data_IF_221440980738
#
_entry.id   IF_221440980738
#
_cell.length_a   1.000
_cell.length_b   1.000
_cell.length_c   1.000
_cell.angle_alpha   90.00
_cell.angle_beta   90.00
_cell.angle_gamma   90.00
#
_symmetry.space_group_name_H-M   'P 1'
#
loop_
_entity.id
_entity.type
_entity.pdbx_description
1 polymer ?
#
# COMPACT_ATOMS: atom_id res chain seq x y z
N UNK A 1 -44.27 -30.56 11.76
CA UNK A 1 -44.05 -29.35 11.30
C UNK A 1 -43.05 -29.06 10.07
N UNK A 2 -42.43 -29.67 9.38
CA UNK A 2 -41.72 -29.92 8.58
C UNK A 2 -41.96 -30.16 6.42
N UNK A 3 -42.84 -29.43 6.16
CA UNK A 3 -43.92 -29.75 5.11
C UNK A 3 -43.99 -28.61 4.10
N UNK A 4 -43.75 -27.15 4.69
CA UNK A 4 -44.06 -25.86 4.13
C UNK A 4 -43.04 -25.00 4.15
N UNK A 5 -41.88 -25.43 3.69
CA UNK A 5 -40.84 -24.96 2.73
C UNK A 5 -40.30 -25.36 1.62
N UNK A 6 -41.57 -26.48 0.80
CA UNK A 6 -41.37 -26.72 -0.28
C UNK A 6 -41.96 -26.52 -1.58
N UNK A 7 -42.63 -25.66 -1.74
CA UNK A 7 -43.72 -25.23 -2.42
C UNK A 7 -43.64 -23.51 -3.05
N UNK A 8 -42.41 -23.33 -3.09
CA UNK A 8 -42.05 -21.75 -4.02
C UNK A 8 -40.95 -22.18 -4.92
N UNK A 9 -40.75 -23.26 -5.83
CA UNK A 9 -40.19 -23.74 -7.04
C UNK A 9 -40.91 -24.13 -8.00
N UNK A 10 -42.21 -22.85 -8.35
CA UNK A 10 -42.29 -22.64 -9.60
C UNK A 10 -43.91 -21.69 -9.95
N UNK A 11 -43.19 -20.45 -9.77
CA UNK A 11 -43.30 -19.71 -10.90
C UNK A 11 -42.02 -18.79 -10.92
N UNK A 12 -41.52 -18.76 -12.41
CA UNK A 12 -40.08 -18.14 -12.88
C UNK A 12 -40.78 -17.23 -13.34
N UNK A 13 -40.47 -15.48 -13.13
CA UNK A 13 -40.54 -14.42 -13.71
C UNK A 13 -40.55 -13.58 -12.54
N UNK A 14 -39.55 -12.27 -12.54
CA UNK A 14 -39.76 -11.35 -11.90
C UNK A 14 -39.13 -11.62 -10.35
N UNK A 15 -37.75 -12.01 -10.01
CA UNK A 15 -37.12 -11.11 -8.83
C UNK A 15 -35.73 -11.17 -9.06
N UNK A 16 -34.98 -10.80 -10.48
CA UNK A 16 -33.66 -10.67 -10.96
C UNK A 16 -33.58 -8.85 -10.52
N UNK A 17 -33.57 -8.73 -9.69
CA UNK A 17 -32.99 -7.40 -9.15
C UNK A 17 -32.60 -7.51 -7.48
N UNK A 18 -31.84 -6.75 -7.38
CA UNK A 18 -31.19 -6.50 -5.62
C UNK A 18 -30.50 -6.99 -5.16
N UNK A 19 -29.67 -8.31 -6.32
CA UNK A 19 -28.17 -9.00 -5.31
C UNK A 19 -28.01 -8.10 -6.44
N UNK A 20 -27.32 -6.84 -6.43
CA UNK A 20 -26.20 -6.19 -6.94
C UNK A 20 -24.73 -6.93 -6.85
N UNK A 21 -24.55 -7.88 -7.39
CA UNK A 21 -23.26 -8.55 -7.46
C UNK A 21 -22.11 -7.16 -7.05
N UNK A 22 -21.73 -6.56 -6.33
CA UNK A 22 -20.85 -5.84 -6.36
C UNK A 22 -19.54 -6.12 -6.59
N UNK A 23 -19.13 -5.78 -8.07
CA UNK A 23 -18.07 -6.09 -8.23
C UNK A 23 -16.70 -5.41 -7.77
N UNK A 24 -16.38 -5.78 -6.81
CA UNK A 24 -15.16 -4.95 -6.20
C UNK A 24 -14.60 -4.22 -6.63
N UNK A 25 -13.71 -4.85 -7.72
CA UNK A 25 -13.09 -4.35 -8.73
C UNK A 25 -13.16 -3.17 -9.24
N UNK A 26 -14.61 -2.83 -9.63
CA UNK A 26 -15.62 -1.92 -9.89
C UNK A 26 -15.30 -0.82 -8.75
N UNK A 27 -15.75 -0.88 -7.62
CA UNK A 27 -15.89 -0.62 -5.69
C UNK A 27 -13.98 0.15 -5.54
N UNK A 28 -13.60 -0.87 -5.64
CA UNK A 28 -11.39 -0.66 -5.92
C UNK A 28 -11.05 0.47 -6.66
N UNK A 29 -11.83 0.39 -8.16
CA UNK A 29 -11.35 1.30 -9.18
C UNK A 29 -11.94 2.87 -8.97
N UNK A 30 -13.40 2.42 -8.47
CA UNK A 30 -14.19 3.79 -8.29
C UNK A 30 -13.61 4.61 -6.92
N UNK A 31 -13.51 4.08 -6.10
CA UNK A 31 -12.29 4.77 -4.86
C UNK A 31 -11.31 5.73 -4.97
N UNK A 32 -10.55 5.39 -6.12
CA UNK A 32 -9.32 6.29 -6.92
C UNK A 32 -9.80 7.48 -6.97
N UNK A 33 -11.44 7.07 -7.79
CA UNK A 33 -11.77 8.72 -8.52
C UNK A 33 -12.40 9.26 -7.62
N UNK A 34 -12.34 9.34 -6.69
CA UNK A 34 -13.58 10.09 -5.37
C UNK A 34 -12.76 11.31 -5.00
N UNK A 35 -12.98 12.24 -4.58
CA UNK A 35 -12.43 13.22 -3.95
C UNK A 35 -12.10 13.48 -2.59
N UNK A 36 -12.49 12.39 -1.74
CA UNK A 36 -11.81 11.81 -0.52
C UNK A 36 -10.20 11.29 -0.45
N UNK A 37 -10.78 10.42 -2.23
CA UNK A 37 -8.81 9.70 -2.33
C UNK A 37 -7.75 11.11 -2.68
N UNK A 38 -8.44 12.05 -3.39
CA UNK A 38 -7.22 12.95 -3.80
C UNK A 38 -6.81 14.19 -3.12
N UNK A 39 -8.41 14.42 -1.88
CA UNK A 39 -7.83 15.28 -0.67
C UNK A 39 -6.44 14.38 0.02
N UNK A 40 -6.74 13.27 0.68
CA UNK A 40 -6.03 12.28 0.94
C UNK A 40 -4.63 12.40 0.76
N UNK A 41 -4.66 12.01 -0.83
CA UNK A 41 -3.64 11.79 -1.45
C UNK A 41 -2.39 13.45 -1.13
N UNK A 42 -3.38 14.48 -1.90
CA UNK A 42 -2.90 15.58 -1.23
C UNK A 42 -2.21 16.27 -0.04
N UNK A 43 -2.68 15.70 0.91
CA UNK A 43 -2.49 15.94 2.39
C UNK A 43 -1.14 14.96 2.43
N UNK A 44 -1.41 13.75 2.09
CA UNK A 44 0.31 12.36 2.12
C UNK A 44 1.38 13.06 1.27
N UNK A 45 0.91 13.89 0.06
CA UNK A 45 2.25 14.39 -0.97
C UNK A 45 3.00 15.14 -0.13
N UNK A 46 2.06 16.39 1.11
CA UNK A 46 2.57 17.43 1.48
C UNK A 46 3.48 17.25 2.40
N UNK A 47 3.31 15.25 3.29
CA UNK A 47 4.03 15.20 4.36
C UNK A 47 5.36 14.94 3.36
N UNK A 48 5.43 13.95 2.36
CA UNK A 48 6.52 13.93 1.77
C UNK A 48 7.53 14.74 1.75
N UNK A 49 6.92 15.76 0.94
CA UNK A 49 7.65 16.67 0.36
C UNK A 49 8.06 17.93 1.35
N UNK A 50 7.51 18.11 2.54
CA UNK A 50 7.76 18.80 3.87
C UNK A 50 9.43 18.31 4.35
N UNK A 51 9.54 16.49 4.26
CA UNK A 51 10.32 16.64 4.76
C UNK A 51 11.94 16.54 4.41
N UNK A 52 12.85 17.16 4.73
CA UNK A 52 14.27 17.36 4.47
C UNK A 52 15.24 16.10 4.36
N UNK A 53 14.44 15.16 5.46
CA UNK A 53 15.09 14.22 6.26
C UNK A 53 14.08 12.96 5.99
N UNK A 54 14.56 11.83 4.95
CA UNK A 54 13.90 10.45 4.55
C UNK A 54 13.55 9.57 5.88
N UNK A 55 14.32 10.09 7.02
CA UNK A 55 14.09 8.97 8.17
C UNK A 55 12.34 9.54 9.24
N UNK A 56 12.67 10.21 9.45
CA UNK A 56 11.49 11.29 10.28
C UNK A 56 9.96 11.00 9.57
N UNK A 57 10.29 11.24 7.90
CA UNK A 57 8.28 10.35 7.47
C UNK A 57 8.04 9.32 8.02
N UNK A 58 8.99 8.38 8.41
CA UNK A 58 8.01 7.21 9.21
C UNK A 58 6.99 7.20 10.18
N UNK A 59 7.43 8.03 11.02
CA UNK A 59 7.03 8.02 12.33
C UNK A 59 5.43 9.12 11.69
N UNK A 60 5.57 10.29 10.89
CA UNK A 60 4.32 10.76 10.61
C UNK A 60 3.85 10.50 9.62
N UNK A 61 3.99 9.36 8.89
CA UNK A 61 2.33 8.84 7.86
C UNK A 61 1.78 7.46 8.70
N UNK A 62 2.24 7.17 9.23
CA UNK A 62 1.44 6.56 10.75
C UNK A 62 1.05 6.65 11.52
N UNK A 63 1.78 7.93 12.24
CA UNK A 63 0.99 8.90 13.32
C UNK A 63 -0.13 9.93 12.58
N UNK A 64 -0.03 10.42 11.33
CA UNK A 64 -0.97 11.74 10.96
C UNK A 64 -1.64 11.45 10.19
N UNK A 65 -1.33 10.05 9.26
CA UNK A 65 -2.66 9.90 8.18
C UNK A 65 -4.05 9.14 8.82
N UNK A 66 -3.54 8.13 10.26
CA UNK A 66 -4.57 7.67 10.73
C UNK A 66 -5.72 8.25 11.79
N UNK A 67 -6.61 7.90 11.16
CA UNK A 67 -8.02 9.18 11.38
C UNK A 67 -9.30 7.82 12.40
N UNK A 68 -9.03 8.06 13.53
CA UNK A 68 -8.12 8.21 14.93
C UNK A 68 -7.19 7.98 14.64
N UNK A 69 -5.90 8.70 15.40
CA UNK A 69 -4.32 8.41 15.44
C UNK A 69 -4.33 7.40 16.42
N UNK A 70 -3.58 6.20 16.51
CA UNK A 70 -3.36 5.62 17.51
C UNK A 70 -3.30 5.56 18.59
N UNK A 71 -2.66 6.92 18.95
CA UNK A 71 -2.42 7.59 20.57
C UNK A 71 -3.63 7.66 21.41
N UNK A 72 -4.78 7.97 20.34
CA UNK A 72 -6.32 8.38 20.75
C UNK A 72 -6.80 7.12 21.50
N UNK A 73 -6.47 5.96 20.57
CA UNK A 73 -7.02 4.57 21.00
C UNK A 73 -7.52 4.17 22.34
N UNK A 74 -6.35 4.14 22.92
CA UNK A 74 -6.71 3.71 24.99
C UNK A 74 -7.72 4.41 25.36
N UNK A 75 -7.94 6.00 25.16
CA UNK A 75 -9.14 6.69 25.57
C UNK A 75 -9.89 6.47 25.28
N UNK A 76 -10.52 5.99 24.03
CA UNK A 76 -11.49 5.72 23.40
C UNK A 76 -12.29 4.61 23.82
N UNK A 77 -11.36 3.79 24.06
CA UNK A 77 -11.76 2.45 24.52
C UNK A 77 -12.15 2.12 25.93
N UNK A 78 -11.58 2.94 27.16
CA UNK A 78 -11.38 3.60 28.00
C UNK A 78 -12.93 3.84 28.45
N UNK A 79 -14.14 4.38 27.90
CA UNK A 79 -15.45 4.02 27.62
C UNK A 79 -16.45 3.32 28.18
N UNK A 80 -17.17 3.61 28.97
CA UNK A 80 -18.04 2.98 29.80
C UNK A 80 -18.54 1.59 29.45
N UNK A 81 -18.60 1.74 27.74
CA UNK A 81 -19.02 0.46 26.88
C UNK A 81 -18.32 -0.72 27.43
N UNK A 82 -17.10 -0.16 26.53
CA UNK A 82 -15.87 -1.56 26.91
C UNK A 82 -15.53 -2.02 28.69
N UNK A 83 -15.66 -1.35 29.81
CA UNK A 83 -15.89 -2.21 30.67
C UNK A 83 -16.71 -2.77 31.08
N UNK A 84 -17.93 -2.93 30.58
CA UNK A 84 -19.27 -4.01 30.37
C UNK A 84 -18.87 -5.08 29.31
N UNK A 85 -17.78 -5.25 28.41
CA UNK A 85 -17.68 -6.41 27.58
C UNK A 85 -15.96 -6.23 27.32
N UNK A 86 -15.64 -7.00 27.99
CA UNK A 86 -14.13 -7.06 28.15
C UNK A 86 -13.54 -8.11 26.81
N UNK A 87 -14.42 -8.90 26.24
CA UNK A 87 -13.88 -9.51 24.59
C UNK A 87 -13.86 -8.52 23.71
N UNK A 88 -14.98 -7.81 23.85
CA UNK A 88 -15.16 -6.80 22.70
C UNK A 88 -13.64 -5.13 22.56
N UNK A 89 -13.79 -4.81 23.84
CA UNK A 89 -12.18 -4.37 24.24
C UNK A 89 -10.82 -4.64 23.59
N UNK A 90 -10.48 -6.27 23.66
CA UNK A 90 -9.53 -6.92 23.60
C UNK A 90 -9.82 -6.68 21.77
N UNK A 91 -10.62 -6.94 21.08
CA UNK A 91 -11.35 -7.15 19.94
C UNK A 91 -10.94 -6.03 19.08
N UNK A 92 -11.38 -4.86 19.59
CA UNK A 92 -11.14 -3.54 19.41
C UNK A 92 -9.08 -2.51 19.16
N UNK A 93 -9.08 -3.52 20.30
CA UNK A 93 -7.29 -3.13 20.63
C UNK A 93 -6.74 -3.87 19.12
N UNK A 94 -7.02 -5.00 19.26
CA UNK A 94 -6.43 -6.02 17.90
C UNK A 94 -7.26 -5.07 16.32
N UNK A 95 -8.24 -5.11 16.39
CA UNK A 95 -8.68 -4.01 15.35
C UNK A 95 -7.65 -3.10 15.01
N UNK A 96 -7.39 -2.03 16.10
CA UNK A 96 -6.50 -0.94 15.80
C UNK A 96 -5.45 -0.99 15.45
N UNK A 97 -4.27 -2.10 16.19
CA UNK A 97 -3.28 -2.56 16.13
C UNK A 97 -2.97 -3.24 14.93
N UNK A 98 -3.59 -3.91 14.03
CA UNK A 98 -3.38 -4.55 12.99
C UNK A 98 -3.88 -3.74 11.66
N UNK A 99 -4.66 -2.48 11.76
CA UNK A 99 -4.75 -1.96 10.70
C UNK A 99 -3.65 -0.19 11.05
N UNK A 100 -2.93 0.04 12.67
CA UNK A 100 -1.53 0.32 12.21
C UNK A 100 -0.64 -0.49 11.89
N UNK A 101 -0.60 -1.53 11.78
CA UNK A 101 0.74 -2.33 11.58
C UNK A 101 0.73 -2.48 9.83
N UNK A 102 -0.49 -2.28 8.97
CA UNK A 102 -1.10 -1.88 7.85
C UNK A 102 -0.73 -1.19 7.40
N UNK A 103 -0.93 0.19 8.11
CA UNK A 103 -0.55 1.52 7.91
C UNK A 103 0.96 1.61 7.69
N UNK A 104 1.99 0.87 8.99
CA UNK A 104 3.05 0.96 8.88
C UNK A 104 4.18 0.31 7.68
N UNK A 105 3.37 -0.45 7.05
CA UNK A 105 4.04 -0.78 6.24
C UNK A 105 3.63 -0.33 4.96
N UNK A 106 2.73 0.16 4.86
CA UNK A 106 2.39 1.49 3.70
C UNK A 106 3.44 2.59 3.74
N UNK A 107 3.78 2.74 4.60
CA UNK A 107 4.30 4.23 4.75
C UNK A 107 5.94 3.88 4.80
N UNK A 108 6.19 2.44 4.80
CA UNK A 108 7.61 1.88 4.35
C UNK A 108 7.46 1.58 3.22
N UNK A 109 6.43 1.09 1.92
CA UNK A 109 6.40 1.34 0.84
C UNK A 109 6.69 2.40 0.04
N UNK A 110 5.64 3.70 0.61
CA UNK A 110 6.17 4.85 0.11
C UNK A 110 7.78 5.54 -0.01
N UNK A 111 8.38 5.03 1.51
CA UNK A 111 9.63 5.38 1.38
C UNK A 111 10.48 4.72 0.07
N UNK A 112 10.41 3.32 -0.09
CA UNK A 112 10.97 2.46 -0.66
C UNK A 112 10.58 3.40 -2.39
N UNK A 113 9.44 3.70 -2.35
CA UNK A 113 9.34 4.50 -4.20
C UNK A 113 10.01 5.45 -4.34
N UNK A 114 9.80 6.15 -2.82
CA UNK A 114 10.34 7.72 -2.85
C UNK A 114 12.23 7.56 -3.30
N UNK A 115 12.67 6.40 -2.67
CA UNK A 115 14.15 5.72 -2.98
C UNK A 115 14.19 5.57 -4.56
N UNK A 116 13.59 4.41 -4.76
CA UNK A 116 13.78 3.80 -6.38
C UNK A 116 13.40 5.25 -7.21
N UNK A 117 12.66 6.26 -7.26
CA UNK A 117 12.01 7.31 -7.86
C UNK A 117 13.60 8.32 -7.97
N UNK A 118 14.12 8.19 -7.06
CA UNK A 118 15.37 9.08 -7.29
C UNK A 118 16.42 8.32 -7.73
N UNK A 119 16.48 7.05 -7.28
CA UNK A 119 17.93 6.15 -7.89
C UNK A 119 17.89 6.20 -9.47
N UNK A 120 16.65 6.15 -10.11
CA UNK A 120 16.29 5.82 -11.52
C UNK A 120 16.25 7.42 -11.79
N UNK A 121 15.85 8.48 -11.32
CA UNK A 121 16.18 9.71 -12.20
C UNK A 121 17.47 10.15 -12.08
N UNK A 122 18.25 9.55 -10.69
CA UNK A 122 20.15 10.08 -10.79
C UNK A 122 20.14 8.75 -12.16
N UNK A 123 19.87 8.18 -12.39
CA UNK A 123 20.96 6.99 -13.80
C UNK A 123 20.43 7.63 -15.01
N UNK A 124 18.66 8.23 -14.86
CA UNK A 124 18.94 8.62 -16.48
C UNK A 124 19.65 9.88 -16.39
N UNK A 125 19.83 10.87 -15.50
CA UNK A 125 20.71 11.85 -15.71
C UNK A 125 22.14 11.92 -15.93
N UNK A 126 22.46 11.18 -15.18
CA UNK A 126 24.04 10.09 -15.78
C UNK A 126 24.03 9.80 -17.34
N UNK A 127 22.97 9.32 -17.77
CA UNK A 127 22.38 8.49 -18.92
C UNK A 127 22.62 9.43 -20.13
N UNK A 128 21.99 10.76 -20.08
CA UNK A 128 21.45 11.62 -20.78
C UNK A 128 23.15 12.81 -20.84
N UNK A 129 23.28 12.86 -20.19
CA UNK A 129 24.88 13.73 -19.91
C UNK A 129 25.83 12.51 -21.34
N UNK A 130 25.33 11.86 -22.00
CA UNK A 130 26.55 10.97 -22.54
C UNK A 130 26.20 11.10 -24.14
N UNK A 131 24.82 11.50 -24.34
CA UNK A 131 24.64 11.84 -25.96
C UNK A 131 24.92 12.18 -26.89
N UNK A 132 26.05 13.31 -26.24
CA UNK A 132 26.72 14.40 -26.80
C UNK A 132 28.28 14.27 -26.73
N UNK A 133 28.87 13.34 -25.47
CA UNK A 133 30.25 13.69 -25.32
C UNK A 133 30.85 12.40 -25.04
N UNK A 134 31.53 11.62 -26.17
CA UNK A 134 32.48 10.25 -25.63
C UNK A 134 33.76 10.58 -24.90
N UNK A 135 33.41 11.42 -24.13
CA UNK A 135 35.26 11.54 -23.76
C UNK A 135 35.82 10.55 -22.71
N UNK A 136 36.72 10.05 -22.56
CA UNK A 136 37.28 8.74 -21.76
C UNK A 136 36.94 8.58 -19.93
N UNK A 137 37.26 10.61 -20.04
CA UNK A 137 37.42 10.63 -18.37
C UNK A 137 35.22 10.49 -17.77
N UNK A 138 34.80 11.55 -18.81
CA UNK A 138 33.32 10.58 -18.91
C UNK A 138 32.63 9.36 -19.04
N UNK A 139 33.74 8.90 -19.40
CA UNK A 139 32.88 7.71 -19.72
C UNK A 139 33.32 6.91 -18.04
N UNK A 140 34.50 6.93 -17.87
CA UNK A 140 35.34 6.46 -16.49
C UNK A 140 33.96 6.89 -15.10
N UNK A 141 33.62 8.25 -15.14
CA UNK A 141 32.79 8.74 -14.11
C UNK A 141 31.66 8.05 -14.52
N UNK A 142 31.01 7.81 -15.38
CA UNK A 142 29.67 6.98 -15.49
C UNK A 142 29.63 5.51 -14.82
N UNK A 143 30.74 4.59 -15.75
CA UNK A 143 31.10 3.58 -15.20
C UNK A 143 31.12 3.11 -13.44
N UNK A 144 31.87 4.46 -12.99
CA UNK A 144 31.63 4.76 -11.45
C UNK A 144 30.32 5.10 -10.64
N UNK A 145 29.49 5.60 -11.40
CA UNK A 145 27.87 6.27 -10.84
C UNK A 145 26.99 5.16 -10.86
N UNK A 146 27.14 3.97 -12.14
CA UNK A 146 26.54 2.76 -12.41
C UNK A 146 26.98 1.50 -11.55
N UNK A 147 28.32 1.44 -10.97
CA UNK A 147 28.74 1.02 -10.21
C UNK A 147 28.20 1.24 -8.73
N UNK A 148 28.51 2.34 -8.12
CA UNK A 148 27.51 2.74 -7.43
C UNK A 148 26.27 2.65 -7.13
N UNK A 149 25.28 2.62 -8.20
CA UNK A 149 23.82 2.12 -8.24
C UNK A 149 24.37 0.48 -8.41
N UNK A 150 24.48 -0.06 -8.67
CA UNK A 150 24.82 -1.60 -8.24
C UNK A 150 24.84 -2.08 -7.13
N UNK A 151 25.97 -1.56 -6.30
CA UNK A 151 26.32 -1.62 -4.78
C UNK A 151 24.71 -0.98 -4.24
N UNK A 152 24.11 -0.59 -4.27
CA UNK A 152 22.96 0.05 -3.54
C UNK A 152 22.23 -1.10 -3.47
N UNK A 153 21.34 -1.32 -2.03
CA UNK A 153 20.46 -2.19 -2.04
C UNK A 153 19.00 -1.70 -2.31
N UNK A 154 18.50 -3.10 -3.04
CA UNK A 154 16.92 -2.56 -3.57
C UNK A 154 15.89 -2.29 -2.60
N UNK A 155 15.72 -1.36 -2.46
CA UNK A 155 14.43 -0.76 -2.02
C UNK A 155 13.40 -1.53 -1.56
N UNK A 156 13.29 -2.69 -2.62
CA UNK A 156 11.98 -3.70 -2.52
C UNK A 156 12.10 -5.21 -1.82
N UNK A 157 13.72 -4.76 -1.25
CA UNK A 157 13.91 -6.27 -0.46
C UNK A 157 13.11 -6.34 0.76
N UNK A 158 13.08 -5.21 1.12
CA UNK A 158 12.24 -5.31 1.98
C UNK A 158 10.67 -3.96 2.13
N UNK A 159 9.40 -4.32 2.00
CA UNK A 159 8.83 -5.67 2.64
C UNK A 159 9.09 -6.74 2.15
N UNK A 160 9.18 -7.81 1.75
CA UNK A 160 9.40 -9.29 0.98
C UNK A 160 8.40 -10.36 1.67
N UNK A 161 8.15 -11.08 0.27
CA UNK A 161 6.83 -11.75 0.24
C UNK A 161 6.51 -12.52 1.80
N UNK A 162 7.26 -12.73 2.42
CA UNK A 162 6.90 -13.15 3.62
C UNK A 162 6.49 -12.07 4.47
N UNK A 163 7.12 -10.74 4.40
CA UNK A 163 6.63 -10.02 5.58
C UNK A 163 4.95 -9.81 5.18
N UNK A 164 4.07 -10.07 3.97
CA UNK A 164 3.33 -9.88 3.45
C UNK A 164 2.28 -10.72 4.22
N UNK A 165 3.01 -11.57 3.63
CA UNK A 165 2.46 -13.15 4.44
C UNK A 165 1.99 -13.21 6.12
N UNK A 166 3.02 -12.80 6.87
CA UNK A 166 2.82 -12.69 8.50
C UNK A 166 2.20 -11.57 8.44
N UNK A 167 1.65 -10.69 7.69
CA UNK A 167 0.12 -9.74 8.11
C UNK A 167 -0.78 -10.11 7.56
N UNK A 168 -0.77 -10.77 6.42
CA UNK A 168 -1.90 -11.33 6.33
C UNK A 168 -2.59 -12.48 6.80
N UNK A 169 -1.77 -13.48 7.60
CA UNK A 169 -1.54 -14.53 8.53
C UNK A 169 -2.47 -14.31 9.91
N UNK A 170 -1.98 -12.78 10.64
CA UNK A 170 -2.63 -12.26 11.75
C UNK A 170 -3.81 -11.84 11.66
N UNK A 171 -3.88 -11.29 10.22
CA UNK A 171 -5.47 -10.61 9.41
C UNK A 171 -6.53 -11.76 9.46
N UNK A 172 -6.05 -12.96 9.00
CA UNK A 172 -7.09 -14.10 8.50
C UNK A 172 -7.36 -14.57 9.99
N UNK A 173 -6.71 -14.76 10.95
CA UNK A 173 -6.64 -15.35 12.52
C UNK A 173 -7.54 -14.64 13.38
N UNK A 174 -7.95 -13.73 13.22
CA UNK A 174 -8.46 -12.56 14.05
C UNK A 174 -9.96 -12.13 13.31
N UNK A 175 -10.43 -12.85 12.14
CA UNK A 175 -11.70 -12.40 11.71
C UNK A 175 -13.10 -12.32 12.74
N UNK A 176 -13.36 -11.35 12.54
CA UNK A 176 -14.90 -10.85 13.47
C UNK A 176 -15.82 -10.15 11.99
N UNK A 177 -16.67 -11.26 12.19
CA UNK A 177 -17.84 -11.60 10.66
C UNK A 177 -18.28 -10.57 10.01
N UNK A 178 -18.58 -9.13 11.06
CA UNK A 178 -18.90 -7.71 11.13
C UNK A 178 -17.93 -6.73 10.22
N UNK A 179 -16.62 -7.42 10.41
CA UNK A 179 -15.25 -6.85 9.67
C UNK A 179 -15.44 -7.53 7.77
N UNK A 180 -15.97 -8.38 7.70
CA UNK A 180 -15.28 -9.17 6.88
C UNK A 180 -15.33 -8.39 5.09
N UNK A 181 -15.80 -7.48 5.03
CA UNK A 181 -15.87 -7.08 3.59
C UNK A 181 -14.72 -5.68 4.19
N UNK A 182 -14.62 -5.40 4.95
CA UNK A 182 -13.24 -3.98 4.96
C UNK A 182 -12.30 -4.92 5.34
N UNK A 183 -12.07 -5.87 5.91
CA UNK A 183 -10.84 -7.29 5.55
C UNK A 183 -10.26 -7.68 4.40
N UNK A 184 -11.79 -8.17 3.78
CA UNK A 184 -11.11 -8.28 2.38
C UNK A 184 -10.99 -7.32 1.70
N UNK A 185 -10.73 -6.34 1.35
CA UNK A 185 -10.49 -5.22 0.52
C UNK A 185 -9.18 -4.57 1.10
N UNK A 186 -8.65 -4.92 2.30
CA UNK A 186 -7.02 -4.63 2.68
C UNK A 186 -6.29 -5.89 2.69
N UNK A 187 -6.79 -6.95 2.64
CA UNK A 187 -6.09 -8.16 2.27
C UNK A 187 -5.94 -8.45 0.48
N UNK A 188 -7.12 -7.91 0.08
CA UNK A 188 -6.75 -7.67 -1.46
C UNK A 188 -5.60 -6.98 -1.98
N UNK A 189 -5.59 -5.75 -1.65
CA UNK A 189 -4.74 -4.13 -1.18
C UNK A 189 -3.74 -4.83 -1.54
N UNK A 190 -3.31 -5.70 0.14
CA UNK A 190 -1.91 -6.02 0.49
C UNK A 190 -1.64 -7.16 -0.88
N UNK A 191 -2.49 -8.77 -1.35
CA UNK A 191 -1.52 -9.17 -2.23
C UNK A 191 -1.44 -8.07 -3.74
N UNK A 192 -2.20 -6.90 -3.96
CA UNK A 192 -1.81 -6.60 -5.09
C UNK A 192 -0.13 -6.04 -5.64
N UNK A 193 0.00 -5.27 -3.50
CA UNK A 193 0.99 -4.77 -3.60
C UNK A 193 2.39 -5.22 -3.68
N UNK A 194 2.17 -6.95 -3.05
CA UNK A 194 3.27 -7.81 -2.37
C UNK A 194 3.34 -8.23 -3.66
N UNK A 195 2.47 -8.50 -4.87
CA UNK A 195 2.62 -9.07 -6.59
C UNK A 195 3.39 -8.09 -7.17
N UNK A 196 3.50 -6.96 -7.15
CA UNK A 196 3.95 -5.45 -7.43
C UNK A 196 5.41 -5.50 -7.01
N UNK A 197 5.59 -5.12 -5.54
CA UNK A 197 6.85 -5.47 -4.73
C UNK A 197 8.05 -6.38 -5.62
N UNK A 198 7.31 -7.24 -5.46
CA UNK A 198 7.95 -8.03 -6.29
C UNK A 198 8.59 -8.45 -7.68
N UNK A 199 7.22 -7.88 -8.52
CA UNK A 199 7.83 -7.68 -9.51
C UNK A 199 8.83 -6.22 -9.49
N UNK A 200 9.10 -5.61 -8.82
CA UNK A 200 9.69 -4.57 -9.17
C UNK A 200 11.24 -4.82 -8.33
N UNK A 201 11.32 -5.98 -7.51
CA UNK A 201 11.94 -6.44 -6.95
C UNK A 201 13.30 -7.03 -8.16
N UNK A 202 12.38 -8.00 -9.05
CA UNK A 202 12.88 -8.73 -9.56
C UNK A 202 13.88 -8.05 -11.13
N UNK A 203 12.70 -6.80 -11.20
CA UNK A 203 12.91 -5.68 -12.46
C UNK A 203 14.63 -5.11 -12.08
N UNK A 204 14.44 -4.40 -10.96
CA UNK A 204 15.92 -3.44 -10.49
C UNK A 204 16.67 -4.64 -10.47
N UNK A 205 16.51 -6.21 -9.74
CA UNK A 205 17.44 -6.64 -9.55
C UNK A 205 18.36 -7.20 -11.02
N UNK A 206 17.65 -7.18 -12.35
CA UNK A 206 17.66 -7.87 -13.61
C UNK A 206 18.47 -6.48 -14.21
N UNK A 207 17.82 -5.27 -13.83
CA UNK A 207 18.91 -3.99 -14.48
C UNK A 207 19.96 -4.09 -13.78
N UNK A 208 20.20 -4.24 -12.55
CA UNK A 208 21.93 -4.08 -12.11
C UNK A 208 22.58 -5.62 -12.54
N UNK A 209 22.02 -6.97 -13.02
CA UNK A 209 22.51 -7.62 -13.58
C UNK A 209 23.53 -7.41 -14.60
N UNK A 210 22.61 -6.92 -15.26
CA UNK A 210 22.69 -6.01 -16.74
C UNK A 210 23.76 -5.33 -17.15
N UNK A 211 23.37 -4.20 -16.16
CA UNK A 211 24.61 -3.36 -16.12
C UNK A 211 26.25 -3.43 -15.41
N UNK A 212 26.20 -4.65 -14.57
CA UNK A 212 27.49 -5.24 -13.86
C UNK A 212 27.65 -5.83 -15.24
N UNK A 213 27.32 -6.82 -16.07
CA UNK A 213 27.91 -7.22 -17.47
C UNK A 213 28.60 -6.45 -18.08
N UNK A 214 28.19 -5.75 -18.07
CA UNK A 214 28.13 -4.27 -18.92
C UNK A 214 29.60 -3.50 -18.59
N UNK A 215 29.30 -3.38 -17.44
CA UNK A 215 30.95 -2.96 -17.04
C UNK A 215 31.84 -4.04 -16.60
N UNK A 216 31.75 -5.31 -16.65
CA UNK A 216 32.73 -6.62 -16.81
C UNK A 216 32.62 -6.74 -18.31
N UNK A 217 32.36 -6.33 -19.59
CA UNK A 217 32.47 -6.82 -20.62
C UNK A 217 33.67 -5.40 -21.06
N UNK A 218 34.65 -6.18 -22.24
CA UNK A 218 36.19 -5.24 -22.77
C UNK A 218 35.69 -4.17 -23.91
N UNK A 219 34.49 -4.15 -24.29
CA UNK A 219 33.96 -3.91 -25.57
C UNK A 219 32.63 -2.56 -25.56
N UNK A 220 33.31 -1.26 -26.31
CA UNK A 220 32.97 -0.48 -26.57
C UNK A 220 31.99 -0.09 -26.91
N UNK A 221 31.18 -1.36 -27.83
CA UNK A 221 30.18 -1.03 -28.28
C UNK A 221 28.95 -1.49 -27.76
N UNK A 222 28.97 -2.31 -26.74
CA UNK A 222 28.12 -2.70 -26.02
C UNK A 222 27.42 -1.33 -25.30
N UNK A 223 28.08 -0.25 -25.05
CA UNK A 223 27.28 1.17 -24.62
C UNK A 223 26.56 1.33 -24.76
N UNK A 224 26.34 1.86 -26.12
CA UNK A 224 24.80 2.02 -25.94
C UNK A 224 23.44 1.08 -26.57
N UNK A 225 23.67 -0.19 -26.66
CA UNK A 225 22.03 -0.68 -26.28
C UNK A 225 21.80 -1.07 -25.41
N UNK A 226 23.18 -1.27 -24.42
CA UNK A 226 22.49 -0.61 -22.70
C UNK A 226 21.94 0.04 -22.06
N UNK A 227 22.33 1.81 -23.14
CA UNK A 227 21.73 2.82 -22.35
C UNK A 227 20.21 2.51 -22.84
N UNK A 228 19.98 2.03 -24.27
CA UNK A 228 18.99 1.75 -24.76
C UNK A 228 17.36 1.25 -23.72
N UNK A 229 18.83 -0.22 -23.41
CA UNK A 229 17.78 -1.03 -22.70
C UNK A 229 17.48 -0.60 -21.25
N UNK A 230 18.09 0.30 -20.85
CA UNK A 230 18.42 0.88 -19.55
C UNK A 230 16.94 1.94 -19.43
N UNK A 231 17.30 2.80 -20.60
CA UNK A 231 15.95 3.51 -20.89
C UNK A 231 14.32 3.01 -21.29
N UNK A 232 14.16 2.07 -21.40
CA UNK A 232 13.07 0.73 -21.70
C UNK A 232 12.79 0.22 -20.35
N UNK A 233 13.54 0.10 -19.66
CA UNK A 233 12.99 -0.40 -18.10
C UNK A 233 12.86 0.59 -17.82
N UNK A 234 13.42 1.69 -17.47
CA UNK A 234 13.42 2.70 -16.47
C UNK A 234 11.76 3.64 -16.87
N UNK A 235 11.25 3.33 -18.01
CA UNK A 235 9.87 3.57 -18.25
C UNK A 235 9.00 2.58 -18.02
N UNK A 236 9.51 1.22 -17.80
CA UNK A 236 8.70 0.20 -17.17
C UNK A 236 8.37 0.03 -15.67
N UNK A 237 9.51 0.79 -14.81
CA UNK A 237 9.68 1.01 -13.61
C UNK A 237 8.87 2.00 -13.29
N UNK A 238 8.31 2.99 -14.01
CA UNK A 238 8.00 4.04 -13.43
C UNK A 238 6.49 4.14 -13.28
N UNK A 239 6.05 3.39 -14.15
CA UNK A 239 4.70 2.76 -14.21
C UNK A 239 4.10 2.05 -13.44
N UNK A 240 5.24 0.80 -13.23
CA UNK A 240 4.91 -0.06 -12.29
C UNK A 240 5.14 0.34 -10.53
N UNK A 241 5.77 2.01 -10.17
CA UNK A 241 6.09 2.33 -9.35
C UNK A 241 4.85 3.46 -9.30
N UNK A 242 4.38 3.54 -9.71
CA UNK A 242 2.97 4.58 -9.85
C UNK A 242 1.69 3.62 -9.59
N UNK A 243 2.06 2.65 -10.07
CA UNK A 243 0.82 1.65 -10.16
C UNK A 243 0.70 1.59 -8.34
N UNK A 244 2.24 1.03 -7.77
CA UNK A 244 2.45 0.40 -6.94
C UNK A 244 1.79 1.94 -5.63
N UNK A 245 2.12 3.27 -6.04
CA UNK A 245 1.69 4.15 -5.41
C UNK A 245 0.52 4.49 -5.09
N UNK A 246 -0.13 4.30 -6.13
CA UNK A 246 -1.75 4.29 -6.45
C UNK A 246 -2.52 3.52 -5.17
N UNK A 247 -2.16 1.89 -5.35
CA UNK A 247 -2.32 1.13 -4.45
C UNK A 247 -1.91 1.30 -2.58
N UNK A 248 -1.15 1.69 -2.47
CA UNK A 248 -0.68 2.01 -1.33
C UNK A 248 -1.52 3.41 -0.52
N UNK A 249 -1.49 3.94 -1.68
CA UNK A 249 -2.35 5.43 -1.03
C UNK A 249 -3.69 5.22 -0.80
N UNK A 250 -4.50 4.30 -1.88
CA UNK A 250 -5.63 3.80 -1.73
C UNK A 250 -5.84 2.74 -0.36
N UNK A 251 -4.94 1.99 -0.02
CA UNK A 251 -4.94 0.88 1.05
C UNK A 251 -4.87 1.78 2.11
N UNK A 252 -4.31 3.13 2.69
CA UNK A 252 -4.47 3.91 3.74
C UNK A 252 -5.74 4.62 3.94
N UNK A 253 -6.28 5.01 2.44
CA UNK A 253 -7.60 5.35 2.57
C UNK A 253 -8.68 4.59 3.47
N UNK A 254 -8.38 3.60 2.89
CA UNK A 254 -9.15 2.00 3.11
C UNK A 254 -9.06 2.38 4.61
N UNK A 255 -8.15 1.99 5.15
CA UNK A 255 -7.64 1.83 6.68
C UNK A 255 -7.96 2.91 7.48
N UNK A 256 -8.10 4.40 6.92
CA UNK A 256 -8.58 5.21 7.81
C UNK A 256 -10.55 5.45 7.89
N UNK A 257 -10.62 5.32 6.60
CA UNK A 257 -12.61 4.91 6.47
C UNK A 257 -13.45 3.67 7.28
N UNK A 258 -12.35 2.08 7.08
CA UNK A 258 -12.76 1.40 7.88
C UNK A 258 -13.00 2.03 9.75
N UNK A 259 -11.45 2.71 10.06
CA UNK A 259 -11.11 3.22 11.47
C UNK A 259 -12.48 4.02 11.79
N UNK A 260 -12.54 5.06 11.19
CA UNK A 260 -13.60 5.87 11.17
C UNK A 260 -14.98 5.30 12.12
N UNK A 261 -15.33 4.29 10.39
CA UNK A 261 -16.23 3.85 10.37
C UNK A 261 -16.61 3.13 11.72
N UNK A 262 -15.70 2.17 12.40
CA UNK A 262 -15.88 1.71 14.02
C UNK A 262 -16.19 2.46 14.63
N UNK A 263 -15.25 3.57 14.80
CA UNK A 263 -15.62 4.55 16.04
C UNK A 263 -16.81 5.32 16.15
N UNK A 264 -17.38 5.32 14.31
CA UNK A 264 -18.74 5.51 14.21
C UNK A 264 -19.76 4.65 14.97
N UNK A 265 -19.55 3.89 14.81
CA UNK A 265 -20.73 3.03 14.96
C UNK A 265 -20.29 2.25 16.60
N UNK A 266 -19.22 2.41 17.24
CA UNK A 266 -19.15 2.34 18.52
C UNK A 266 -19.44 3.77 19.69
N UNK A 267 -19.40 5.06 19.16
CA UNK A 267 -20.39 5.55 19.64
C UNK A 267 -21.98 5.96 19.52
N UNK A 268 -22.24 5.46 18.50
CA UNK A 268 -23.49 4.94 18.28
C UNK A 268 -24.33 4.44 18.87
N UNK A 269 -23.42 3.17 19.21
CA UNK A 269 -24.07 2.02 20.03
C UNK A 269 -24.19 2.43 21.46
N UNK A 270 -23.21 3.36 21.70
CA UNK A 270 -23.34 4.36 23.26
C UNK A 270 -24.18 4.74 23.45
N UNK A 271 -24.52 5.53 22.26
CA UNK A 271 -25.91 6.47 22.77
C UNK A 271 -27.51 5.28 23.20
N UNK A 272 -27.36 4.76 22.60
CA UNK A 272 -28.41 3.49 22.31
C UNK A 272 -28.55 2.81 23.79
N UNK A 273 -27.28 2.22 24.73
CA UNK A 273 -27.45 1.95 25.55
C UNK A 273 -27.51 3.00 26.71
N UNK A 274 -27.01 4.07 26.50
CA UNK A 274 -27.49 5.31 27.94
C UNK A 274 -29.06 5.44 27.93
N UNK A 275 -29.74 5.57 26.41
CA UNK A 275 -31.02 6.02 26.36
C UNK A 275 -32.03 4.72 26.77
N UNK A 276 -31.58 3.32 26.72
CA UNK A 276 -31.92 2.24 27.64
C UNK A 276 -31.97 1.64 28.84
N UNK A 277 -31.05 2.77 30.01
CA UNK A 277 -30.81 2.27 31.07
C UNK A 277 -31.51 3.67 31.83
N UNK A 278 -32.30 4.84 30.91
CA UNK A 278 -32.95 5.93 31.25
C UNK A 278 -34.82 5.71 31.08
N UNK A 279 -34.94 4.56 30.51
CA UNK A 279 -36.44 4.01 30.35
C UNK A 279 -36.84 2.98 31.45
#
# INVERSE_FOLDING_TARGET
MWAKFRKIRKDGKELVDACESLNVDEEYVSALRTQSYTDFFAKAQSLVNKSSFPSFCHQKFSEVLLEPGQEAIPAILESAIFSKIPELKGLMLNYFDLSAEASRTCSHLLKNINQIQSNYQYIQQVLDSTINDHSPDKVKLIASELNSFINRRNPFSTPNKNDFKLIHDRKVAQQLDMAAKGTYILNRAFDTMSRLVARLHDEVEDNKAMIQFCLESREDKFSLQVVKELHKSDIGIRKQVEELEEHVYLCLLTINRARGLVIKEMTTSAGIESLREHV
#
